data_IF_623033755548
#
_entry.id   IF_623033755548
#
_cell.length_a   1.000
_cell.length_b   1.000
_cell.length_c   1.000
_cell.angle_alpha   90.00
_cell.angle_beta   90.00
_cell.angle_gamma   90.00
#
_symmetry.space_group_name_H-M   'P 1'
#
loop_
_entity.id
_entity.type
_entity.pdbx_description
1 polymer ?
#
# COMPACT_ATOMS: atom_id res chain seq x y z
N UNK A 1 -12.73 -0.10 -4.78
CA UNK A 1 -13.78 -0.44 -5.91
C UNK A 1 -12.74 1.05 -6.72
N UNK A 2 -11.66 2.02 -7.00
CA UNK A 2 -10.95 3.17 -7.53
C UNK A 2 -10.21 2.74 -8.46
N UNK A 3 -9.31 1.59 -7.94
CA UNK A 3 -8.02 1.36 -8.80
C UNK A 3 -8.27 0.84 -10.15
N UNK A 4 -9.61 -0.34 -10.46
CA UNK A 4 -10.04 -1.00 -11.20
C UNK A 4 -10.22 0.43 -12.54
N UNK A 5 -10.83 1.55 -12.04
CA UNK A 5 -11.79 2.56 -12.84
C UNK A 5 -10.39 3.23 -13.61
N UNK A 6 -8.76 3.39 -12.60
CA UNK A 6 -7.47 4.14 -13.50
C UNK A 6 -6.99 3.37 -14.33
N UNK A 7 -7.47 1.91 -14.46
CA UNK A 7 -7.01 1.03 -15.95
C UNK A 7 -7.89 1.91 -17.05
N UNK A 8 -8.98 2.56 -16.97
CA UNK A 8 -10.21 2.70 -18.43
C UNK A 8 -9.55 4.41 -18.34
N UNK A 9 -8.63 4.48 -19.50
CA UNK A 9 -8.06 5.52 -19.83
C UNK A 9 -9.32 7.01 -19.81
N UNK A 10 -10.86 6.71 -20.50
CA UNK A 10 -11.93 7.67 -20.34
C UNK A 10 -11.77 7.93 -18.43
N UNK A 11 -12.06 7.54 -18.06
CA UNK A 11 -12.76 7.57 -16.32
C UNK A 11 -10.87 7.56 -15.18
N UNK A 12 -9.61 7.72 -15.84
CA UNK A 12 -8.91 7.82 -15.35
C UNK A 12 -8.86 9.56 -14.32
N UNK A 13 -9.21 10.16 -15.07
CA UNK A 13 -9.68 11.75 -14.12
C UNK A 13 -10.80 11.76 -13.60
N UNK A 14 -11.48 11.28 -13.45
CA UNK A 14 -12.57 11.43 -12.59
C UNK A 14 -12.10 10.29 -11.55
N UNK A 15 -11.68 9.02 -11.44
CA UNK A 15 -11.25 8.24 -10.62
C UNK A 15 -9.90 8.79 -9.80
N UNK A 16 -9.09 9.80 -10.32
CA UNK A 16 -8.13 10.35 -9.46
C UNK A 16 -8.89 11.76 -8.62
N UNK A 17 -9.64 12.54 -9.14
CA UNK A 17 -10.64 13.56 -8.77
C UNK A 17 -11.26 13.26 -7.50
N UNK A 18 -11.97 11.94 -7.58
CA UNK A 18 -12.65 10.99 -6.30
C UNK A 18 -11.54 10.87 -5.32
N UNK A 19 -10.30 9.93 -6.02
CA UNK A 19 -9.75 9.83 -4.34
C UNK A 19 -9.19 10.76 -3.69
N UNK A 20 -9.36 11.86 -4.90
CA UNK A 20 -8.45 13.15 -3.67
C UNK A 20 -9.36 13.54 -2.76
N UNK A 21 -10.75 13.53 -3.11
CA UNK A 21 -12.06 13.45 -2.41
C UNK A 21 -11.79 12.56 -1.39
N UNK A 22 -11.41 11.67 -1.36
CA UNK A 22 -11.69 10.08 -0.24
C UNK A 22 -10.61 10.49 0.39
N UNK A 23 -9.65 11.12 -0.14
CA UNK A 23 -8.38 11.49 1.12
C UNK A 23 -8.48 12.89 1.87
N UNK A 24 -9.47 13.61 1.43
CA UNK A 24 -9.36 15.11 2.10
C UNK A 24 -10.29 14.67 3.24
N UNK A 25 -11.84 14.00 3.17
CA UNK A 25 -12.37 13.26 3.84
C UNK A 25 -11.52 12.52 4.80
N UNK A 26 -11.28 11.43 4.54
CA UNK A 26 -9.87 10.50 5.59
C UNK A 26 -9.17 12.13 6.44
N UNK A 27 -8.62 12.52 5.73
CA UNK A 27 -7.71 13.52 6.24
C UNK A 27 -8.89 14.48 7.89
N UNK A 28 -9.65 15.07 7.33
CA UNK A 28 -10.69 15.75 7.80
C UNK A 28 -11.25 14.68 9.23
N UNK A 29 -11.51 13.45 8.56
CA UNK A 29 -11.98 13.12 10.11
C UNK A 29 -10.65 12.28 10.84
N UNK A 30 -9.56 12.51 10.47
CA UNK A 30 -8.58 12.73 11.15
C UNK A 30 -8.14 11.25 11.21
N UNK A 31 -8.30 10.40 10.00
CA UNK A 31 -7.97 9.18 10.39
C UNK A 31 -6.43 9.35 9.86
N UNK A 32 -5.71 8.20 10.67
CA UNK A 32 -4.36 7.95 10.44
C UNK A 32 -4.33 7.05 9.52
N UNK A 33 -2.83 6.46 9.00
CA UNK A 33 -1.81 5.60 8.21
C UNK A 33 -2.74 4.19 8.10
N UNK A 34 -2.40 4.24 9.82
CA UNK A 34 -2.54 2.87 10.17
C UNK A 34 -4.70 2.66 9.96
N UNK A 35 -5.15 3.45 10.72
CA UNK A 35 -6.50 3.19 10.56
C UNK A 35 -7.18 3.37 8.81
N UNK A 36 -6.20 4.11 7.92
CA UNK A 36 -6.59 3.62 6.65
C UNK A 36 -6.49 2.30 5.98
N UNK A 37 -5.38 2.29 6.78
CA UNK A 37 -4.91 0.48 6.37
C UNK A 37 -5.45 -0.76 6.06
N UNK A 38 -6.74 -0.32 7.90
CA UNK A 38 -7.61 -1.27 8.18
C UNK A 38 -8.77 -1.05 7.65
N UNK A 39 -9.21 0.29 7.25
CA UNK A 39 -10.19 0.70 6.47
C UNK A 39 -10.85 0.07 5.09
N UNK A 40 -9.28 0.02 4.74
CA UNK A 40 -8.81 -0.82 3.08
C UNK A 40 -8.85 -2.33 3.39
N UNK A 41 -8.91 -2.77 4.76
CA UNK A 41 -8.81 -4.14 4.66
C UNK A 41 -7.42 -5.05 4.46
N UNK A 42 -6.33 -4.08 4.32
CA UNK A 42 -4.79 -4.50 3.94
C UNK A 42 -4.44 -5.52 5.33
N UNK A 43 -4.71 -5.06 6.17
CA UNK A 43 -4.60 -6.04 7.37
C UNK A 43 -4.97 -7.34 7.35
N UNK A 44 -6.05 -7.68 6.77
CA UNK A 44 -7.26 -9.09 6.45
C UNK A 44 -5.92 -9.62 5.29
N UNK A 45 -5.09 -8.96 4.44
CA UNK A 45 -4.40 -9.94 3.24
C UNK A 45 -2.86 -10.28 3.67
N UNK A 46 -2.78 -11.29 4.21
CA UNK A 46 -1.19 -12.20 4.68
C UNK A 46 -0.69 -12.61 3.17
N UNK A 47 -1.33 -12.77 1.92
CA UNK A 47 -0.76 -13.49 0.78
C UNK A 47 -0.92 -12.48 -0.41
N UNK A 48 0.08 -12.32 -1.03
CA UNK A 48 -0.19 -10.85 -1.74
C UNK A 48 -0.73 -9.50 -1.74
N UNK A 49 -0.44 -8.98 -0.43
CA UNK A 49 -0.35 -7.67 0.16
C UNK A 49 0.25 -7.10 -0.76
N UNK A 50 1.49 -6.70 -1.36
CA UNK A 50 2.88 -6.54 -1.82
C UNK A 50 2.08 -6.19 -3.67
N UNK A 51 1.05 -6.79 -3.78
CA UNK A 51 0.71 -6.97 -5.47
C UNK A 51 -0.85 -6.47 -5.30
N UNK A 52 -1.00 -6.10 -3.88
CA UNK A 52 -2.84 -5.78 -3.94
C UNK A 52 -3.30 -4.41 -4.39
N UNK A 53 -3.48 -4.23 -5.65
CA UNK A 53 -3.79 -2.98 -6.07
C UNK A 53 -4.45 -1.70 -4.86
N UNK A 54 -4.78 -2.25 -4.09
CA UNK A 54 -5.58 -1.10 -3.06
C UNK A 54 -4.10 -0.66 -2.14
N UNK A 55 -3.03 -1.31 -2.22
CA UNK A 55 -1.99 -0.83 -1.25
C UNK A 55 -2.07 0.80 -1.87
N UNK A 56 -1.79 0.89 -3.16
CA UNK A 56 -1.57 1.70 -3.72
C UNK A 56 -2.07 3.21 -3.33
N UNK A 57 -3.44 2.75 -2.91
CA UNK A 57 -4.16 4.00 -2.78
C UNK A 57 -3.71 4.13 -1.36
N UNK A 58 -3.57 3.10 -0.42
CA UNK A 58 -2.80 3.50 0.71
C UNK A 58 -1.67 4.08 0.99
N UNK A 59 -0.47 3.85 0.22
CA UNK A 59 0.38 4.40 0.25
C UNK A 59 0.42 5.91 -0.32
N UNK A 60 -0.28 6.23 -0.93
CA UNK A 60 -0.63 7.87 -1.66
C UNK A 60 -1.34 8.60 -0.05
N UNK A 61 -2.56 7.90 0.27
CA UNK A 61 -2.60 8.67 1.82
C UNK A 61 -1.50 9.10 2.60
N UNK A 62 -0.76 7.80 3.14
CA UNK A 62 0.22 7.92 3.75
C UNK A 62 1.51 8.98 3.41
N UNK A 63 1.63 9.00 1.96
CA UNK A 63 2.71 10.53 1.21
C UNK A 63 1.80 11.39 1.50
N UNK A 64 0.71 11.66 1.32
CA UNK A 64 -0.21 12.74 1.46
C UNK A 64 0.28 13.50 2.94
N UNK A 65 -0.05 12.53 4.19
CA UNK A 65 0.22 13.17 5.26
C UNK A 65 2.13 13.07 5.54
N UNK A 66 2.45 13.07 4.19
CA UNK A 66 3.95 13.64 4.61
C UNK A 66 4.78 12.40 5.97
N UNK A 67 4.69 11.09 5.35
CA UNK A 67 4.81 9.62 5.60
C UNK A 67 5.50 8.72 5.07
N UNK A 68 6.31 8.21 4.91
CA UNK A 68 7.04 7.50 4.46
C UNK A 68 6.26 5.77 4.32
N UNK A 69 5.56 5.64 3.15
CA UNK A 69 4.52 4.31 3.23
C UNK A 69 5.84 2.92 3.32
N UNK A 70 7.05 3.13 2.56
CA UNK A 70 7.38 1.96 2.54
C UNK A 70 8.04 0.90 3.95
N UNK A 71 8.48 2.20 4.58
CA UNK A 71 8.89 2.22 6.07
C UNK A 71 7.93 1.61 7.09
N UNK A 72 6.85 2.28 6.49
CA UNK A 72 5.40 1.77 7.47
C UNK A 72 5.23 0.66 7.37
N UNK A 73 4.97 0.09 5.70
CA UNK A 73 5.03 -1.06 5.23
C UNK A 73 5.46 -2.08 5.91
N UNK A 74 6.82 -1.74 5.80
CA UNK A 74 7.99 -2.74 6.63
C UNK A 74 7.74 -3.03 7.84
N UNK A 75 7.29 -1.87 8.39
CA UNK A 75 7.37 -2.01 9.88
C UNK A 75 6.54 -2.86 10.25
N UNK A 76 5.17 -2.61 10.04
CA UNK A 76 4.07 -3.67 9.92
C UNK A 76 4.33 -4.79 9.41
N UNK A 77 4.96 -5.41 8.84
CA UNK A 77 5.05 -6.64 8.21
C UNK A 77 6.17 -7.63 8.70
N UNK A 78 7.52 -6.51 9.66
CA UNK A 78 8.10 -7.10 10.49
C UNK A 78 7.38 -7.67 11.77
N UNK A 79 6.23 -6.62 12.23
CA UNK A 79 5.93 -6.84 13.61
C UNK A 79 4.99 -8.33 13.59
N UNK A 80 4.69 -8.86 12.26
CA UNK A 80 3.43 -9.97 11.83
C UNK A 80 4.56 -11.18 11.43
N UNK A 81 5.66 -11.21 10.93
CA UNK A 81 6.56 -12.18 10.34
C UNK A 81 7.98 -12.08 11.00
N UNK A 82 8.58 -13.31 11.58
CA UNK A 82 9.91 -13.28 11.92
C UNK A 82 10.91 -12.86 10.57
N UNK A 83 11.94 -12.52 10.92
CA UNK A 83 12.79 -11.95 9.99
C UNK A 83 13.21 -13.02 8.94
N UNK A 84 13.50 -14.00 9.19
CA UNK A 84 13.24 -15.51 8.10
C UNK A 84 12.08 -15.42 7.29
N UNK A 85 10.88 -15.26 7.74
CA UNK A 85 9.45 -15.16 7.43
C UNK A 85 9.39 -14.48 6.30
N UNK A 86 9.78 -13.45 6.94
CA UNK A 86 9.78 -12.19 5.80
C UNK A 86 10.61 -11.90 4.66
N UNK A 87 11.89 -12.06 4.85
CA UNK A 87 12.78 -12.30 3.68
C UNK A 87 12.44 -13.20 2.49
N UNK A 88 11.71 -14.69 2.79
CA UNK A 88 11.25 -14.95 2.26
C UNK A 88 10.30 -14.62 1.22
N UNK A 89 9.22 -14.10 1.77
CA UNK A 89 8.10 -13.20 1.37
C UNK A 89 8.46 -12.32 0.16
N UNK A 90 9.58 -11.63 1.13
CA UNK A 90 10.68 -10.75 -0.23
C UNK A 90 10.81 -10.98 -1.39
N UNK A 91 12.06 -12.30 -0.99
CA UNK A 91 12.25 -12.80 -2.45
C UNK A 91 11.19 -13.51 -3.37
N UNK A 92 10.30 -14.28 -2.72
CA UNK A 92 9.00 -14.67 -3.60
C UNK A 92 8.49 -13.28 -4.22
N UNK A 93 7.86 -12.14 -3.50
CA UNK A 93 7.34 -10.84 -4.29
C UNK A 93 8.43 -10.49 -5.90
N UNK A 94 9.32 -10.58 -5.44
CA UNK A 94 10.25 -9.99 -6.21
C UNK A 94 10.45 -10.86 -8.05
N UNK A 95 9.67 -12.14 -7.81
CA UNK A 95 9.61 -12.76 -9.04
C UNK A 95 8.00 -12.22 -9.37
N UNK A 96 7.18 -11.74 -8.84
CA UNK A 96 5.54 -11.05 -9.30
C UNK A 96 5.82 -10.26 -10.19
N UNK A 97 5.63 -9.26 -11.28
CA UNK A 97 5.71 -8.09 -11.80
C UNK A 97 5.11 -7.18 -11.28
N UNK A 98 4.10 -7.47 -10.54
CA UNK A 98 2.86 -6.43 -10.17
C UNK A 98 3.72 -6.12 -8.48
N UNK A 99 4.74 -7.05 -7.94
CA UNK A 99 4.88 -6.45 -6.63
C UNK A 99 6.59 -6.48 -6.66
N UNK A 100 7.04 -6.44 -7.63
CA UNK A 100 8.51 -6.52 -7.80
C UNK A 100 8.92 -5.52 -7.72
N UNK A 101 8.61 -4.26 -7.80
CA UNK A 101 9.38 -2.91 -7.50
C UNK A 101 8.86 -2.58 -5.88
N UNK A 102 8.09 -2.67 -5.38
CA UNK A 102 7.89 -2.85 -3.71
C UNK A 102 9.17 -3.66 -3.18
N UNK A 103 8.61 -5.07 -3.01
CA UNK A 103 9.80 -6.08 -2.70
C UNK A 103 11.41 -5.33 -2.62
N UNK A 104 11.49 -4.93 -3.85
CA UNK A 104 12.81 -4.32 -3.87
C UNK A 104 13.53 -3.43 -3.26
N UNK A 105 12.68 -2.38 -2.90
CA UNK A 105 12.55 -0.80 -1.94
C UNK A 105 12.53 -1.53 -0.43
N UNK A 106 11.81 -2.33 -0.39
CA UNK A 106 11.37 -2.50 1.52
C UNK A 106 12.71 -4.12 1.78
N UNK A 107 13.33 -4.44 1.02
CA UNK A 107 14.56 -5.15 1.30
C UNK A 107 15.70 -3.82 1.08
N UNK A 108 15.61 -3.35 0.77
CA UNK A 108 16.75 -1.77 0.42
C UNK A 108 16.79 -1.25 2.33
N UNK A 109 15.38 -1.55 2.97
CA UNK A 109 15.33 -0.89 3.96
C UNK A 109 15.67 -2.24 5.32
N UNK A 110 15.88 -3.62 4.94
CA UNK A 110 16.29 -3.63 5.87
C UNK A 110 17.30 -4.01 6.06
N UNK A 111 18.51 -3.27 5.10
CA UNK A 111 20.03 -3.26 5.12
C UNK A 111 20.23 -1.54 5.98
#
# INVERSE_FOLDING_TARGET
>A
MLVAAEEISSTRRVARNLEGVEFRNWADEGKTVDNVFELLKLNLVDDNLLSNPVLSAWSSYARKLGKNPDRMLFTMLKNRHTDEALTRKLVAAKSDPRSRYIAQDLELIEI
#
